data_IF_894025890072
#
_entry.id   IF_894025890072
#
_cell.length_a   1.000
_cell.length_b   1.000
_cell.length_c   1.000
_cell.angle_alpha   90.00
_cell.angle_beta   90.00
_cell.angle_gamma   90.00
#
_symmetry.space_group_name_H-M   'P 1'
#
loop_
_entity.id
_entity.type
_entity.pdbx_description
1 polymer ?
#
# COMPACT_ATOMS: atom_id res chain seq x y z
N UNK A 1 -18.72 1.03 -21.97
CA UNK A 1 -18.96 2.36 -21.04
C UNK A 1 -17.84 2.02 -20.38
N UNK A 2 -17.17 3.30 -20.59
CA UNK A 2 -16.08 2.86 -19.46
C UNK A 2 -16.71 3.71 -18.38
N UNK A 3 -16.73 3.27 -17.10
CA UNK A 3 -16.59 3.52 -16.17
C UNK A 3 -15.96 4.39 -15.14
N UNK A 4 -15.69 5.54 -15.09
CA UNK A 4 -15.01 6.67 -14.36
C UNK A 4 -15.14 5.87 -12.83
N UNK A 5 -14.19 5.37 -12.76
CA UNK A 5 -14.05 4.49 -11.14
C UNK A 5 -14.01 5.73 -9.99
N UNK A 6 -14.93 5.97 -9.42
CA UNK A 6 -14.77 7.49 -8.52
C UNK A 6 -13.65 7.63 -7.67
N UNK A 7 -13.14 9.28 -7.79
CA UNK A 7 -11.57 9.76 -6.79
C UNK A 7 -11.98 9.64 -5.50
N UNK A 8 -13.49 9.32 -4.93
CA UNK A 8 -13.52 9.39 -3.47
C UNK A 8 -13.03 7.96 -2.70
N UNK A 9 -12.59 7.03 -3.84
CA UNK A 9 -12.00 5.48 -2.63
C UNK A 9 -10.45 5.18 -2.71
N UNK A 10 -9.54 5.79 -2.13
CA UNK A 10 -7.98 5.69 -2.09
C UNK A 10 -7.97 4.63 -1.59
N UNK A 11 -9.00 3.59 -0.86
CA UNK A 11 -8.31 2.05 -0.96
C UNK A 11 -8.28 1.17 -1.89
N UNK A 12 -9.47 1.62 -2.94
CA UNK A 12 -9.32 0.67 -4.50
C UNK A 12 -7.82 1.07 -5.16
N UNK A 13 -7.75 2.42 -5.39
CA UNK A 13 -6.78 2.45 -6.00
C UNK A 13 -5.41 2.56 -5.60
N UNK A 14 -5.41 2.48 -4.45
CA UNK A 14 -4.14 1.88 -3.32
C UNK A 14 -4.04 0.69 -3.84
N UNK A 15 -5.35 -0.54 -3.45
CA UNK A 15 -4.98 -1.79 -3.52
C UNK A 15 -4.63 -2.12 -5.02
N UNK A 16 -5.62 -1.71 -6.12
CA UNK A 16 -4.74 -1.86 -7.53
C UNK A 16 -3.49 -1.56 -7.81
N UNK A 17 -2.65 -0.31 -6.90
CA UNK A 17 -1.42 0.04 -7.28
C UNK A 17 -0.83 -1.16 -6.75
N UNK A 18 -1.13 -2.04 -5.51
CA UNK A 18 -0.21 -3.10 -4.78
C UNK A 18 -0.39 -4.34 -5.28
N UNK A 19 -1.06 -4.37 -6.46
CA UNK A 19 -1.33 -5.55 -7.88
C UNK A 19 0.49 -5.64 -8.53
N UNK A 20 0.85 -5.02 -8.44
CA UNK A 20 1.84 -4.59 -9.30
C UNK A 20 3.51 -5.37 -8.38
N UNK A 21 4.79 -5.44 -8.81
CA UNK A 21 5.77 -6.33 -8.25
C UNK A 21 6.53 -5.27 -8.53
N UNK A 22 6.53 -3.68 -9.18
CA UNK A 22 7.18 -2.71 -8.85
C UNK A 22 6.82 -2.02 -7.57
N UNK A 23 5.68 -1.67 -7.47
CA UNK A 23 4.65 -1.08 -6.00
C UNK A 23 5.60 -1.52 -4.85
N UNK A 24 5.25 -3.17 -4.49
CA UNK A 24 5.69 -3.98 -3.56
C UNK A 24 6.87 -3.94 -3.51
N UNK A 25 8.17 -3.87 -4.09
CA UNK A 25 9.55 -3.64 -4.33
C UNK A 25 9.86 -2.31 -3.51
N UNK A 26 9.06 -1.21 -4.49
CA UNK A 26 9.24 0.17 -3.90
C UNK A 26 8.97 0.59 -2.57
N UNK A 27 7.69 -0.35 -1.86
CA UNK A 27 7.73 -0.34 -0.25
C UNK A 27 8.30 -0.69 -0.37
N UNK A 28 8.59 -2.17 0.01
CA UNK A 28 9.74 -3.01 0.91
C UNK A 28 11.15 -2.48 0.73
N UNK A 29 11.99 -1.74 -0.01
CA UNK A 29 12.95 -0.68 -0.40
C UNK A 29 12.92 0.25 1.05
N UNK A 30 11.45 1.04 0.90
CA UNK A 30 11.40 1.98 1.52
C UNK A 30 11.50 1.49 3.46
N UNK A 31 10.85 0.05 3.28
CA UNK A 31 10.51 -0.56 4.69
C UNK A 31 12.00 -0.88 4.77
N UNK A 32 13.08 -1.25 4.38
CA UNK A 32 13.72 -2.13 4.97
C UNK A 32 14.93 -0.84 5.27
N UNK A 33 14.53 0.70 4.83
CA UNK A 33 15.44 1.33 5.16
C UNK A 33 15.05 2.22 6.32
N UNK A 34 13.55 2.26 6.85
CA UNK A 34 12.73 3.00 7.15
C UNK A 34 12.73 2.34 8.63
N UNK A 35 12.20 0.95 8.83
CA UNK A 35 11.76 0.18 9.38
C UNK A 35 12.87 -0.81 9.97
N UNK A 36 13.24 -1.16 11.20
CA UNK A 36 14.27 -2.01 12.12
C UNK A 36 13.43 -3.10 12.23
N UNK A 37 12.14 -3.34 12.31
CA UNK A 37 11.09 -4.55 12.60
C UNK A 37 10.25 -5.13 11.70
N UNK A 38 10.49 -4.72 10.03
CA UNK A 38 10.47 -4.84 8.93
C UNK A 38 10.21 -6.83 8.61
N UNK A 39 9.49 -7.09 8.63
CA UNK A 39 9.58 -8.66 8.15
C UNK A 39 9.87 -8.93 6.76
N UNK A 40 10.76 -9.41 6.73
CA UNK A 40 11.70 -9.48 5.39
C UNK A 40 11.06 -10.96 4.71
N UNK A 41 11.12 -11.98 5.40
CA UNK A 41 10.93 -13.35 5.16
C UNK A 41 9.14 -13.38 4.37
N UNK A 42 8.61 -12.96 5.44
CA UNK A 42 7.02 -12.38 4.56
C UNK A 42 7.06 -11.89 3.48
N UNK A 43 7.71 -10.69 3.88
CA UNK A 43 7.83 -9.71 2.11
C UNK A 43 8.03 -10.28 0.74
N UNK A 44 9.51 -11.12 1.00
CA UNK A 44 9.63 -12.00 0.03
C UNK A 44 8.57 -13.05 -0.62
N UNK A 45 7.93 -13.60 0.34
CA UNK A 45 6.67 -14.44 -0.10
C UNK A 45 5.57 -13.74 -0.52
N UNK A 46 5.59 -12.69 -0.26
CA UNK A 46 4.59 -11.75 -0.84
C UNK A 46 4.86 -11.18 -2.14
N UNK A 47 6.00 -10.99 -2.38
CA UNK A 47 6.88 -10.00 -3.65
C UNK A 47 6.49 -11.59 -4.70
N UNK A 48 7.03 -12.77 -4.44
CA UNK A 48 7.21 -13.77 -4.70
C UNK A 48 5.57 -14.22 -5.04
N UNK A 49 4.38 -13.86 -4.90
CA UNK A 49 3.01 -13.74 -5.15
C UNK A 49 2.69 -13.15 -5.95
N UNK A 50 3.04 -11.73 -5.95
CA UNK A 50 3.18 -10.88 -6.85
C UNK A 50 3.06 -10.61 -8.20
N UNK A 51 1.89 -10.41 -9.47
CA UNK A 51 2.32 -10.71 -10.01
C UNK A 51 1.57 -12.05 -10.80
N UNK A 52 0.71 -13.06 -10.00
CA UNK A 52 -0.50 -13.82 -10.15
C UNK A 52 -1.18 -12.97 -10.37
N UNK A 53 -2.48 -13.80 -11.03
CA UNK A 53 -3.63 -13.13 -11.69
C UNK A 53 -4.79 -12.88 -10.52
N UNK A 54 -4.32 -13.94 -9.78
CA UNK A 54 -5.49 -13.98 -8.37
C UNK A 54 -4.76 -13.44 -7.81
N UNK A 55 -3.88 -12.68 -7.52
CA UNK A 55 -3.08 -12.09 -6.09
C UNK A 55 -4.06 -10.59 -5.82
N UNK A 56 -4.74 -10.70 -4.42
CA UNK A 56 -4.64 -9.46 -4.11
C UNK A 56 -4.11 -9.02 -2.51
N UNK A 57 -3.91 -7.80 -2.67
CA UNK A 57 -2.89 -7.48 -1.37
C UNK A 57 -4.09 -6.29 -0.86
N UNK A 58 -4.40 -6.49 0.27
CA UNK A 58 -5.32 -4.70 0.80
C UNK A 58 -4.13 -4.15 1.71
N UNK A 59 -3.54 -2.77 1.82
CA UNK A 59 -2.59 -1.99 2.61
C UNK A 59 -2.78 -2.47 4.31
N UNK A 60 -3.76 -3.26 4.60
CA UNK A 60 -4.33 -3.32 5.76
C UNK A 60 -3.62 -5.00 6.02
N UNK A 61 -3.31 -5.49 4.78
CA UNK A 61 -3.03 -6.96 4.86
C UNK A 61 -1.41 -7.02 4.99
N UNK A 62 -1.21 -6.10 4.04
CA UNK A 62 -0.02 -5.81 4.04
C UNK A 62 0.27 -5.07 5.73
N UNK A 63 0.27 -4.01 6.07
CA UNK A 63 0.83 -3.99 7.85
C UNK A 63 0.64 -4.78 8.61
N UNK A 64 -0.36 -5.77 8.56
CA UNK A 64 -0.10 -6.85 9.60
C UNK A 64 0.51 -8.25 9.17
N UNK A 65 0.85 -7.83 7.53
CA UNK A 65 1.85 -9.47 7.64
C UNK A 65 3.87 -8.70 7.72
N UNK A 66 3.70 -8.09 6.83
CA UNK A 66 5.37 -7.53 7.01
C UNK A 66 5.41 -6.61 8.34
N UNK A 67 4.61 -5.82 8.86
CA UNK A 67 4.78 -4.70 10.15
C UNK A 67 5.42 -4.02 9.40
N UNK A 68 4.14 -3.37 8.07
CA UNK A 68 5.04 -2.01 7.54
C UNK A 68 4.25 -0.91 8.04
N UNK A 69 5.01 0.22 8.03
CA UNK A 69 5.09 1.83 8.48
C UNK A 69 4.45 2.35 7.97
N UNK A 70 4.72 2.43 6.18
CA UNK A 70 4.64 3.48 5.41
C UNK A 70 3.71 3.68 4.64
N UNK A 71 3.03 2.31 4.65
CA UNK A 71 1.53 2.37 4.12
C UNK A 71 0.62 1.84 5.42
N UNK A 72 -0.66 2.49 5.86
CA UNK A 72 -1.38 1.38 6.56
C UNK A 72 -2.78 1.94 6.29
N UNK A 73 -3.90 1.33 6.34
CA UNK A 73 -5.41 1.38 6.00
C UNK A 73 -6.17 1.08 7.47
N UNK A 74 -6.97 1.96 7.89
CA UNK A 74 -7.74 2.19 9.18
C UNK A 74 -8.79 2.03 9.11
N UNK A 75 -9.93 1.52 9.17
CA UNK A 75 -11.12 0.90 9.40
C UNK A 75 -11.92 1.75 10.31
N UNK A 76 -12.59 2.85 10.31
CA UNK A 76 -13.86 3.18 11.15
C UNK A 76 -14.34 4.89 10.58
N UNK A 77 -15.36 5.66 11.82
CA UNK A 77 -15.70 6.48 10.90
C UNK A 77 -14.75 7.58 10.81
N UNK A 78 -13.76 8.01 11.39
CA UNK A 78 -12.46 8.52 10.58
C UNK A 78 -11.54 7.52 10.30
N UNK A 79 -11.54 6.47 9.51
CA UNK A 79 -11.16 5.79 8.57
C UNK A 79 -10.62 6.24 7.51
N UNK A 80 -9.20 5.86 6.98
CA UNK A 80 -9.26 6.50 6.15
C UNK A 80 -7.69 5.53 5.52
N UNK A 81 -6.78 5.60 4.32
CA UNK A 81 -5.43 5.10 4.19
C UNK A 81 -4.61 6.35 3.93
N UNK A 82 -3.16 5.34 4.73
CA UNK A 82 -2.39 6.67 5.45
C UNK A 82 -1.36 6.23 4.36
N UNK A 83 -0.22 6.93 4.09
CA UNK A 83 1.11 6.72 3.64
C UNK A 83 1.69 7.85 3.88
N UNK A 84 3.05 7.49 4.32
CA UNK A 84 4.52 8.43 4.67
C UNK A 84 4.40 9.20 3.25
N UNK A 85 5.12 10.32 3.63
CA UNK A 85 5.31 11.66 2.60
C UNK A 85 6.16 11.09 1.80
N UNK A 86 7.10 10.26 1.10
CA UNK A 86 7.84 10.12 -0.03
C UNK A 86 7.26 8.46 -0.25
N UNK A 87 6.55 7.95 0.49
CA UNK A 87 5.60 7.20 -0.47
C UNK A 87 4.34 7.40 -1.09
N UNK A 88 3.63 8.64 -0.90
CA UNK A 88 2.97 9.40 -1.34
C UNK A 88 3.05 9.93 -2.29
N UNK A 89 4.11 10.65 -3.03
CA UNK A 89 4.84 10.90 -3.69
C UNK A 89 4.62 10.23 -5.22
N UNK A 90 4.98 8.77 -4.94
CA UNK A 90 4.80 7.67 -5.71
C UNK A 90 3.23 7.25 -6.09
N UNK A 91 2.27 7.63 -5.68
CA UNK A 91 1.02 7.53 -6.05
C UNK A 91 0.40 7.98 -7.11
N UNK A 92 -0.93 7.00 -7.52
CA UNK A 92 -1.68 7.84 -8.57
C UNK A 92 -2.03 9.21 -8.29
N UNK A 93 -2.12 10.06 -8.97
CA UNK A 93 -2.65 11.91 -9.30
C UNK A 93 -4.03 11.48 -8.85
N UNK A 94 -4.40 11.00 -8.11
CA UNK A 94 -5.89 11.35 -7.02
C UNK A 94 -6.74 11.12 -5.94
N UNK A 95 -5.55 10.18 -5.34
CA UNK A 95 -5.53 9.68 -4.13
C UNK A 95 -5.09 11.19 -3.42
N UNK A 96 -6.03 11.70 -2.61
CA UNK A 96 -6.23 12.54 -1.33
C UNK A 96 -5.99 11.22 -0.50
N UNK A 97 -5.01 10.88 0.07
CA UNK A 97 -4.62 10.32 1.64
C UNK A 97 -4.71 11.29 2.27
N UNK A 98 -5.39 11.59 3.61
CA UNK A 98 -5.37 12.09 4.72
C UNK A 98 -3.98 12.08 5.20
N UNK A 99 -3.00 13.48 4.46
CA UNK A 99 -1.97 12.97 4.85
C UNK A 99 -1.49 13.50 6.23
N UNK A 100 -1.64 13.14 7.47
CA UNK A 100 -1.13 13.24 8.58
C UNK A 100 0.54 12.68 8.46
N UNK A 101 1.40 13.33 8.30
CA UNK A 101 2.74 13.19 8.68
C UNK A 101 2.89 12.51 9.88
N UNK A 102 3.03 11.72 10.13
CA UNK A 102 3.68 10.69 11.29
C UNK A 102 5.27 10.75 10.93
#
# INVERSE_FOLDING_TARGET
MAKWKNPDEPRFVVQNWMRTNFTISFLGLWEMQNNPNFNRLEFEAVKNQTGENSFSLSPEKWTKTTNAIGIYSKAGRYGGTYAHKDIAFGLPVGCRLNLHFI
#
